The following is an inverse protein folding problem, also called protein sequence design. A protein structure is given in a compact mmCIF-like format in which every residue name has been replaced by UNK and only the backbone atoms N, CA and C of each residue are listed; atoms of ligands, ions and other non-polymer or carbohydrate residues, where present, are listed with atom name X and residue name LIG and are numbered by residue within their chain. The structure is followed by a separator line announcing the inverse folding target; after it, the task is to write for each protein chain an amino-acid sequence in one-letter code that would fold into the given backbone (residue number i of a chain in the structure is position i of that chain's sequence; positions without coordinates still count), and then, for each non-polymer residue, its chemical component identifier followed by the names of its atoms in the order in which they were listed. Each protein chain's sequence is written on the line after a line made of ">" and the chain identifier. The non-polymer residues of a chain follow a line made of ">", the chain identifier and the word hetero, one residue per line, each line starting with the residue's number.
data_IF_950528560743
#
_entry.id   IF_950528560743
#
_cell.length_a   1.000
_cell.length_b   1.000
_cell.length_c   1.000
_cell.angle_alpha   90.00
_cell.angle_beta   90.00
_cell.angle_gamma   90.00
#
_symmetry.space_group_name_H-M   'P 1'
#
loop_
_entity.id
_entity.type
_entity.pdbx_description
1 polymer ?
#
# COMPACT_ATOMS: atom_id res chain seq x y z
N UNK A 1 -15.51 4.67 15.94
CA UNK A 1 -13.79 4.65 15.33
C UNK A 1 -13.01 5.80 15.67
N UNK A 2 -14.14 7.40 15.68
CA UNK A 2 -13.40 8.60 16.05
C UNK A 2 -13.44 8.58 17.56
N UNK A 3 -14.28 7.83 18.11
CA UNK A 3 -14.35 8.48 19.78
C UNK A 3 -13.36 7.28 20.38
N UNK A 4 -13.10 6.33 19.87
CA UNK A 4 -11.88 5.30 20.55
C UNK A 4 -10.69 5.64 20.30
N UNK A 5 -10.36 6.19 18.76
CA UNK A 5 -9.06 6.79 17.96
C UNK A 5 -8.07 7.58 18.94
N UNK A 6 -8.57 8.32 19.62
CA UNK A 6 -7.51 9.55 20.49
C UNK A 6 -7.30 8.74 22.16
N UNK A 7 -7.78 7.72 22.37
CA UNK A 7 -7.05 7.06 22.84
C UNK A 7 -6.59 5.54 22.82
N UNK A 8 -6.91 4.78 21.75
CA UNK A 8 -6.18 3.85 21.07
C UNK A 8 -4.85 4.59 20.63
N UNK A 9 -4.52 6.01 20.00
CA UNK A 9 -3.22 6.20 19.55
C UNK A 9 -2.36 6.69 20.75
N UNK A 10 -3.25 6.68 21.60
CA UNK A 10 -1.99 6.65 23.33
C UNK A 10 -1.73 5.57 23.32
N UNK A 11 -2.18 4.60 23.41
CA UNK A 11 -2.22 3.19 23.91
C UNK A 11 -0.28 3.49 23.99
N UNK A 12 0.38 2.29 24.78
CA UNK A 12 1.58 2.00 24.94
C UNK A 12 1.60 0.64 23.58
N UNK A 13 0.72 -0.26 23.38
CA UNK A 13 0.86 -1.15 22.12
C UNK A 13 1.10 0.17 20.73
N UNK A 14 0.28 0.92 20.53
CA UNK A 14 0.70 1.96 19.65
C UNK A 14 2.10 2.89 19.30
N UNK A 15 2.37 3.35 20.58
CA UNK A 15 3.21 4.49 20.96
C UNK A 15 4.78 3.57 21.23
N UNK A 16 4.95 2.19 21.10
CA UNK A 16 5.72 1.55 21.66
C UNK A 16 6.01 0.23 20.47
N UNK A 17 5.02 0.75 19.47
CA UNK A 17 5.05 -0.62 17.85
C UNK A 17 6.67 -0.75 17.24
N UNK A 18 6.81 -1.82 17.35
CA UNK A 18 8.13 -2.19 16.75
C UNK A 18 8.12 -3.29 15.84
N UNK A 19 8.44 -3.16 14.60
CA UNK A 19 8.81 -4.80 13.38
C UNK A 19 9.19 -5.55 14.05
N UNK A 20 8.85 -6.77 14.02
CA UNK A 20 9.43 -8.07 14.76
C UNK A 20 10.86 -8.14 13.88
N UNK A 21 12.01 -8.90 14.64
CA UNK A 21 13.03 -9.14 13.88
C UNK A 21 12.97 -10.28 12.41
N UNK A 22 11.67 -10.91 12.68
CA UNK A 22 11.08 -11.80 11.27
C UNK A 22 11.19 -10.96 10.15
N UNK A 23 10.21 -9.53 10.28
CA UNK A 23 9.84 -8.94 9.44
C UNK A 23 11.16 -7.39 9.08
N UNK A 24 11.73 -7.28 9.84
CA UNK A 24 12.73 -6.49 9.65
C UNK A 24 13.94 -7.54 8.97
N UNK A 25 14.40 -8.88 9.10
CA UNK A 25 15.00 -9.53 8.78
C UNK A 25 14.70 -10.00 6.88
N UNK A 26 12.76 -9.51 6.47
CA UNK A 26 12.44 -9.90 5.41
C UNK A 26 12.92 -8.66 4.62
N UNK A 27 12.24 -7.28 4.98
CA UNK A 27 12.92 -6.27 4.52
C UNK A 27 14.32 -5.86 3.96
N UNK A 28 15.29 -6.22 5.03
CA UNK A 28 16.82 -6.26 4.33
C UNK A 28 17.13 -7.03 3.27
N UNK A 29 16.56 -8.55 3.46
CA UNK A 29 16.49 -9.29 2.17
C UNK A 29 16.48 -8.49 1.13
N UNK A 30 14.98 -7.96 1.17
CA UNK A 30 14.65 -6.95 -0.31
C UNK A 30 14.74 -5.69 -0.26
N UNK A 31 15.67 -5.38 0.47
CA UNK A 31 15.62 -3.66 0.60
C UNK A 31 16.53 -3.35 -1.03
N UNK A 32 16.78 -4.35 -2.35
CA UNK A 32 16.97 -3.91 -3.43
C UNK A 32 15.90 -3.26 -4.18
N UNK A 33 14.19 -3.24 -3.75
CA UNK A 33 13.22 -3.35 -4.41
C UNK A 33 12.69 -2.15 -3.93
N UNK A 34 12.80 -1.72 -2.60
CA UNK A 34 13.08 -0.07 -1.99
C UNK A 34 13.22 0.78 -1.86
N UNK A 35 15.03 0.40 -1.83
CA UNK A 35 16.33 1.30 -1.72
C UNK A 35 16.75 1.77 -3.23
N UNK A 36 17.47 3.20 -2.79
CA UNK A 36 18.47 3.45 -3.72
C UNK A 36 19.76 2.78 -3.15
N UNK A 37 20.68 2.41 -4.49
CA UNK A 37 22.04 1.58 -3.98
C UNK A 37 22.50 2.60 -3.48
N UNK A 38 22.26 3.74 -3.51
CA UNK A 38 22.91 5.22 -3.45
C UNK A 38 23.06 5.55 -1.55
N UNK A 39 22.18 4.99 -1.23
CA UNK A 39 21.29 5.66 -0.22
C UNK A 39 21.59 4.58 0.96
N UNK A 40 22.20 3.52 0.87
CA UNK A 40 21.72 2.21 1.78
C UNK A 40 23.12 2.70 2.81
N UNK A 41 22.68 3.10 4.04
CA UNK A 41 22.86 2.63 5.47
C UNK A 41 23.21 1.29 5.79
N UNK A 42 24.90 1.05 6.87
CA UNK A 42 24.44 -0.54 6.66
C UNK A 42 23.53 -0.58 8.01
N UNK A 43 22.66 -2.00 7.77
CA UNK A 43 22.12 -2.42 8.63
C UNK A 43 23.29 -3.02 9.39
N UNK A 44 22.97 -2.35 11.35
CA UNK A 44 22.95 -2.89 12.06
C UNK A 44 22.45 -4.57 11.91
N UNK A 45 23.72 -5.55 12.56
CA UNK A 45 23.43 -6.84 12.61
C UNK A 45 22.51 -7.37 13.15
N UNK A 46 21.04 -8.04 12.63
CA UNK A 46 19.75 -8.46 12.92
C UNK A 46 19.48 -8.45 14.57
N UNK A 47 20.32 -9.09 14.86
CA UNK A 47 20.36 -9.31 16.51
C UNK A 47 21.03 -8.15 17.64
N UNK A 48 21.22 -7.29 17.06
CA UNK A 48 21.02 -5.71 17.84
C UNK A 48 19.96 -5.39 18.10
N UNK A 49 19.54 -5.16 19.28
CA UNK A 49 18.30 -4.58 19.52
C UNK A 49 17.87 -3.67 19.22
N UNK A 50 18.55 -2.28 18.52
CA UNK A 50 18.48 -1.17 17.78
C UNK A 50 18.81 -0.84 16.58
N UNK A 51 17.77 -1.59 16.24
CA UNK A 51 17.55 -1.42 14.40
C UNK A 51 17.12 -0.40 13.83
N UNK A 52 17.60 0.50 13.68
CA UNK A 52 17.27 1.67 13.23
C UNK A 52 16.88 1.70 11.49
N UNK A 53 15.50 0.96 10.93
CA UNK A 53 15.40 1.16 9.51
C UNK A 53 15.20 2.54 8.93
N UNK A 54 15.34 2.76 7.55
CA UNK A 54 15.13 4.16 7.38
C UNK A 54 13.93 3.98 7.76
N UNK A 55 13.57 5.60 8.03
CA UNK A 55 12.13 5.73 8.22
C UNK A 55 11.71 6.45 7.76
N UNK A 56 12.17 6.54 6.24
CA UNK A 56 11.47 7.30 4.92
C UNK A 56 12.12 6.35 3.79
N UNK A 57 11.55 6.34 2.82
CA UNK A 57 12.17 5.74 1.80
C UNK A 57 10.99 6.90 0.52
N UNK A 58 12.37 7.89 0.46
CA UNK A 58 11.96 9.12 -0.57
C UNK A 58 12.05 8.89 -2.06
N UNK A 59 11.17 9.01 -2.70
CA UNK A 59 11.44 8.78 -4.05
C UNK A 59 10.10 7.49 -4.40
N UNK A 60 9.97 6.89 -3.48
CA UNK A 60 9.04 5.80 -3.59
C UNK A 60 7.40 5.77 -3.43
N UNK A 61 6.66 5.75 -4.84
CA UNK A 61 5.27 5.27 -4.39
C UNK A 61 4.73 3.99 -3.93
N UNK A 62 3.93 3.74 -3.08
CA UNK A 62 3.65 2.27 -2.78
C UNK A 62 1.77 2.31 -3.22
N UNK A 63 1.67 1.20 -3.90
CA UNK A 63 0.28 1.24 -4.23
C UNK A 63 -0.12 -0.27 -3.83
N UNK A 64 -1.12 -0.09 -3.28
CA UNK A 64 -2.24 -1.67 -2.74
C UNK A 64 -3.35 -1.47 -3.72
N UNK A 65 -3.14 -2.92 -4.10
CA UNK A 65 -4.11 -3.34 -5.29
C UNK A 65 -5.04 -4.74 -4.61
N UNK A 66 -5.78 -4.66 -4.19
CA UNK A 66 -6.65 -5.58 -3.70
C UNK A 66 -7.46 -6.70 -5.25
N UNK A 67 -7.44 -7.77 -5.56
CA UNK A 67 -7.79 -7.90 -6.90
C UNK A 67 -8.62 -9.66 -6.19
N UNK A 68 -8.71 -10.51 -7.39
CA UNK A 68 -8.80 -11.55 -7.25
C UNK A 68 -9.92 -11.99 -6.90
N UNK A 69 -10.22 -12.88 -5.40
CA UNK A 69 -11.90 -12.68 -4.56
C UNK A 69 -12.75 -12.17 -3.87
N UNK A 70 -12.10 -10.59 -4.19
CA UNK A 70 -12.53 -9.42 -3.55
C UNK A 70 -13.50 -8.53 -4.59
N UNK A 71 -13.69 -9.20 -5.83
CA UNK A 71 -14.98 -8.25 -6.89
C UNK A 71 -16.18 -8.49 -5.99
N UNK A 72 -16.37 -10.04 -5.75
CA UNK A 72 -17.80 -10.10 -4.82
C UNK A 72 -17.95 -9.35 -3.74
N UNK A 73 -16.76 -9.34 -2.58
CA UNK A 73 -17.20 -8.65 -1.37
C UNK A 73 -17.18 -7.45 -1.32
N UNK A 74 -16.96 -6.10 -2.90
CA UNK A 74 -17.04 -5.06 -3.33
C UNK A 74 -18.47 -4.55 -3.71
N UNK A 75 -19.11 -5.85 -4.57
CA UNK A 75 -20.34 -5.56 -4.48
C UNK A 75 -21.29 -6.16 -3.08
N UNK A 76 -20.79 -6.70 -2.66
CA UNK A 76 -21.48 -7.13 -1.59
C UNK A 76 -21.54 -5.64 -0.12
N UNK A 77 -20.31 -4.81 -0.33
CA UNK A 77 -20.35 -3.53 0.54
C UNK A 77 -21.34 -2.91 0.05
N UNK A 78 -21.54 -2.32 -1.48
CA UNK A 78 -22.60 -1.83 -2.22
C UNK A 78 -24.04 -1.76 -2.16
N UNK A 79 -23.70 -3.24 -1.57
CA UNK A 79 -25.38 -3.73 -1.76
C UNK A 79 -25.97 -3.31 -0.45
N UNK A 80 -25.01 -3.07 0.27
CA UNK A 80 -25.40 -3.29 2.31
C UNK A 80 -24.42 -1.45 2.77
N UNK A 81 -25.14 -0.52 1.67
CA UNK A 81 -24.08 0.20 1.46
C UNK A 81 -23.27 0.69 3.06
N UNK A 82 -22.68 0.00 3.17
CA UNK A 82 -21.01 -0.59 3.64
C UNK A 82 -19.80 0.30 3.78
N UNK A 83 -19.33 1.48 4.61
CA UNK A 83 -17.57 1.55 4.73
C UNK A 83 -17.02 0.53 4.47
N UNK A 84 -15.64 1.03 3.71
CA UNK A 84 -14.84 -0.04 3.28
C UNK A 84 -13.74 -0.36 4.39
N UNK A 85 -13.60 0.56 5.42
CA UNK A 85 -12.83 0.15 6.98
C UNK A 85 -13.27 1.53 7.82
N UNK A 86 -12.83 1.34 9.03
CA UNK A 86 -13.41 2.46 9.88
C UNK A 86 -12.71 3.51 10.18
N UNK A 87 -11.05 3.52 9.62
CA UNK A 87 -10.15 4.92 9.24
C UNK A 87 -10.70 5.71 8.18
N UNK A 88 -11.63 5.21 6.68
CA UNK A 88 -11.88 5.86 5.86
C UNK A 88 -13.21 7.58 5.88
N UNK A 89 -13.21 7.05 7.74
CA UNK A 89 -14.02 8.38 8.14
C UNK A 89 -13.58 9.63 8.73
N UNK A 90 -11.89 9.10 9.17
CA UNK A 90 -11.17 10.28 9.61
C UNK A 90 -11.06 11.38 8.78
N UNK A 91 -11.04 13.08 9.23
CA UNK A 91 -11.25 13.97 8.34
C UNK A 91 -10.27 14.56 7.86
N UNK A 92 -8.93 14.19 8.59
CA UNK A 92 -7.38 13.87 7.52
C UNK A 92 -7.43 13.12 6.31
N UNK A 93 -8.22 12.60 5.67
CA UNK A 93 -7.87 11.90 4.62
C UNK A 93 -8.74 12.91 3.41
N UNK A 94 -8.06 12.87 2.54
CA UNK A 94 -8.80 13.80 1.60
C UNK A 94 -9.99 13.01 0.56
N UNK A 95 -9.97 11.89 0.53
CA UNK A 95 -10.62 10.89 -0.46
C UNK A 95 -11.45 9.75 1.23
N UNK A 96 -12.06 10.80 1.80
CA UNK A 96 -13.69 10.16 2.56
C UNK A 96 -14.34 9.50 1.79
N UNK A 97 -14.95 8.82 3.04
CA UNK A 97 -16.09 7.32 2.58
C UNK A 97 -17.43 8.39 2.26
N UNK A 98 -17.87 8.78 1.47
CA UNK A 98 -19.31 9.64 1.33
C UNK A 98 -20.13 8.94 0.03
N UNK A 99 -20.41 7.84 -0.02
CA UNK A 99 -21.13 7.35 -1.11
C UNK A 99 -22.46 8.56 -1.55
N UNK A 100 -22.87 8.30 -2.84
CA UNK A 100 -24.11 9.09 -3.63
C UNK A 100 -24.69 8.61 -2.74
N UNK A 101 -26.37 9.15 -2.80
CA UNK A 101 -27.95 8.55 -2.74
C UNK A 101 -28.04 7.75 -3.48
N UNK A 102 -27.98 8.25 -4.52
CA UNK A 102 -28.69 7.72 -5.94
C UNK A 102 -27.63 6.53 -6.29
N UNK A 103 -28.47 5.15 -7.04
CA UNK A 103 -28.17 3.77 -7.27
C UNK A 103 -27.01 3.61 -8.15
N UNK A 104 -27.37 4.54 -9.08
CA UNK A 104 -25.53 4.44 -10.50
C UNK A 104 -24.66 4.75 -9.43
N UNK A 105 -24.67 6.19 -9.03
CA UNK A 105 -23.31 6.73 -8.80
C UNK A 105 -22.54 6.61 -7.11
N UNK A 106 -23.59 5.57 -6.88
CA UNK A 106 -22.96 5.10 -5.88
C UNK A 106 -22.70 3.57 -5.95
N UNK A 107 -23.07 2.86 -7.56
CA UNK A 107 -22.60 1.84 -7.97
C UNK A 107 -21.00 2.03 -8.62
N UNK A 108 -21.06 3.27 -8.98
CA UNK A 108 -19.63 3.57 -9.53
C UNK A 108 -19.06 3.94 -8.27
N UNK A 109 -19.15 4.97 -7.97
CA UNK A 109 -18.47 5.08 -6.66
C UNK A 109 -17.54 4.03 -5.78
N UNK A 110 -18.31 3.02 -5.75
CA UNK A 110 -18.32 1.61 -4.61
C UNK A 110 -17.30 0.87 -5.80
N UNK A 111 -17.56 0.52 -7.32
CA UNK A 111 -16.51 0.21 -8.09
C UNK A 111 -14.83 1.17 -8.12
N UNK A 112 -15.45 2.38 -8.25
CA UNK A 112 -13.61 2.95 -8.33
C UNK A 112 -13.17 3.05 -7.19
N UNK A 113 -13.51 2.92 -6.21
CA UNK A 113 -12.41 2.68 -4.61
C UNK A 113 -12.31 1.44 -4.14
N UNK A 114 -13.37 0.04 -4.59
CA UNK A 114 -12.92 -1.01 -4.21
C UNK A 114 -12.54 -1.89 -5.34
N UNK A 115 -12.64 -1.97 -6.89
CA UNK A 115 -12.04 -2.75 -6.89
C UNK A 115 -12.42 -2.28 -8.72
N UNK A 116 -11.10 -0.89 -8.44
CA UNK A 116 -10.66 0.19 -9.87
C UNK A 116 -10.33 -0.34 -11.34
N UNK A 117 -10.88 0.04 -12.53
CA UNK A 117 -10.43 -0.27 -13.63
C UNK A 117 -9.05 -0.28 -13.74
N UNK A 118 -7.59 -0.49 -14.46
CA UNK A 118 -6.45 -0.53 -14.87
C UNK A 118 -6.17 1.20 -15.11
N UNK A 119 -6.89 1.52 -15.69
CA UNK A 119 -6.70 3.29 -15.98
C UNK A 119 -7.35 3.93 -15.17
N UNK A 120 -7.85 3.96 -14.10
CA UNK A 120 -8.02 4.16 -12.92
C UNK A 120 -6.83 4.51 -12.28
N UNK A 121 -6.58 3.11 -11.76
CA UNK A 121 -5.44 2.92 -10.94
C UNK A 121 -4.03 3.76 -11.60
N UNK A 122 -3.96 3.37 -13.16
CA UNK A 122 -2.71 4.23 -13.71
C UNK A 122 -3.21 6.10 -13.44
N UNK A 123 -4.50 6.69 -13.79
CA UNK A 123 -4.36 7.85 -13.48
C UNK A 123 -4.32 8.58 -12.10
N UNK A 124 -4.70 7.68 -10.73
CA UNK A 124 -4.60 7.96 -9.78
C UNK A 124 -2.78 7.52 -9.53
N UNK A 125 -2.24 7.18 -9.92
CA UNK A 125 -0.62 6.90 -9.97
C UNK A 125 -0.32 8.24 -10.15
N UNK A 126 -0.29 8.92 -11.46
CA UNK A 126 0.27 9.55 -12.74
C UNK A 126 -0.24 10.79 -11.47
N UNK A 127 -1.24 11.52 -10.68
CA UNK A 127 -1.89 11.99 -10.49
C UNK A 127 -1.00 12.09 -8.95
N UNK A 128 -0.47 11.39 -7.81
CA UNK A 128 0.11 11.54 -6.82
C UNK A 128 1.46 11.77 -7.57
N UNK A 129 1.98 11.04 -8.50
CA UNK A 129 3.22 11.66 -8.92
C UNK A 129 3.47 12.86 -9.69
N UNK A 130 2.78 13.51 -10.23
CA UNK A 130 2.60 15.44 -10.56
C UNK A 130 2.62 16.13 -9.52
N UNK A 131 1.65 15.36 -8.02
CA UNK A 131 1.89 16.48 -6.95
C UNK A 131 3.17 16.54 -5.86
N UNK A 132 3.90 14.64 -6.28
CA UNK A 132 5.29 14.26 -5.70
C UNK A 132 6.29 14.51 -6.30
N UNK A 133 6.97 15.40 -6.85
CA UNK A 133 7.95 15.80 -7.92
C UNK A 133 9.31 14.76 -7.79
N UNK A 134 9.69 13.90 -6.70
CA UNK A 134 10.76 13.58 -5.92
C UNK A 134 10.14 11.87 -6.73
N UNK A 135 9.16 11.27 -7.13
CA UNK A 135 8.39 10.11 -7.24
C UNK A 135 9.17 9.51 -8.14
N UNK A 136 9.91 8.49 -8.04
CA UNK A 136 10.05 7.97 -9.33
C UNK A 136 10.42 6.30 -9.61
N UNK A 137 10.02 5.93 -8.37
CA UNK A 137 10.08 4.40 -8.21
C UNK A 137 8.42 4.23 -7.47
N UNK A 138 8.09 2.84 -8.35
CA UNK A 138 6.56 2.34 -7.65
C UNK A 138 6.74 0.89 -7.35
N UNK A 139 6.00 0.90 -5.74
CA UNK A 139 5.98 -0.62 -5.55
C UNK A 139 4.25 -0.72 -5.24
N UNK A 140 4.01 -2.24 -5.78
CA UNK A 140 2.43 -2.53 -6.04
C UNK A 140 2.59 -3.32 -5.66
N UNK A 141 1.99 -3.66 -4.26
CA UNK A 141 1.28 -4.58 -3.08
C UNK A 141 -0.15 -5.26 -3.56
N UNK A 142 0.20 -6.82 -4.40
CA UNK A 142 -1.12 -7.25 -4.45
C UNK A 142 -1.15 -8.56 -4.98
N UNK A 143 -2.05 -8.93 -4.80
CA UNK A 143 -2.41 -10.57 -4.88
C UNK A 143 -3.00 -11.39 -6.35
N UNK A 144 -3.24 -9.56 -7.19
CA UNK A 144 -3.31 -10.20 -9.06
C UNK A 144 -2.06 -10.56 -9.26
N UNK A 145 -2.34 -11.80 -10.33
CA UNK A 145 -2.14 -12.60 -11.13
C UNK A 145 -2.31 -12.65 -12.40
N UNK A 146 -0.90 -13.32 -13.22
CA UNK A 146 -1.06 -13.51 -14.83
C UNK A 146 -1.34 -12.27 -15.79
N UNK A 147 -2.03 -12.38 -16.70
CA UNK A 147 -2.37 -11.47 -17.94
C UNK A 147 -2.53 -10.10 -17.67
N UNK A 148 -3.16 -10.09 -16.15
CA UNK A 148 -3.91 -8.42 -15.68
C UNK A 148 -3.04 -7.66 -15.51
N UNK A 149 -2.12 -8.24 -14.34
CA UNK A 149 -0.53 -7.79 -13.83
C UNK A 149 0.01 -7.35 -14.97
N UNK A 150 0.44 -8.23 -15.61
CA UNK A 150 1.34 -7.73 -16.99
C UNK A 150 1.02 -7.12 -17.46
N UNK A 151 -0.65 -6.66 -17.80
CA UNK A 151 -0.91 -5.64 -18.96
C UNK A 151 -0.68 -4.30 -18.34
N UNK A 152 -1.39 -4.65 -16.32
CA UNK A 152 -0.93 -2.93 -15.46
C UNK A 152 0.07 -2.25 -16.16
N UNK A 153 1.65 -3.61 -15.58
CA UNK A 153 3.28 -3.03 -15.58
C UNK A 153 3.67 -2.39 -16.77
N UNK A 154 3.20 -3.05 -17.81
CA UNK A 154 3.10 -2.27 -19.58
C UNK A 154 2.63 -1.01 -19.88
N UNK A 155 1.00 -1.14 -19.29
CA UNK A 155 0.79 0.48 -19.42
C UNK A 155 1.46 1.55 -18.55
N UNK A 156 2.11 0.94 -17.09
CA UNK A 156 2.60 1.85 -16.45
C UNK A 156 4.04 2.37 -17.02
N UNK A 157 4.84 1.57 -17.21
CA UNK A 157 6.21 1.49 -18.04
C UNK A 157 6.07 2.80 -19.25
N UNK A 158 4.88 2.69 -19.79
CA UNK A 158 4.48 3.60 -20.89
C UNK A 158 3.95 5.46 -20.82
N UNK A 159 3.30 5.27 -19.12
CA UNK A 159 3.18 6.48 -19.11
C UNK A 159 4.30 7.64 -18.41
N UNK A 160 5.03 6.92 -18.15
CA UNK A 160 6.19 7.85 -17.67
C UNK A 160 7.37 7.09 -17.47
N UNK A 161 8.64 7.78 -16.85
CA UNK A 161 9.91 7.17 -16.88
C UNK A 161 9.96 6.99 -15.25
N UNK A 162 10.01 5.55 -15.12
CA UNK A 162 10.09 4.87 -13.90
C UNK A 162 11.61 4.62 -13.64
N UNK A 163 12.11 4.83 -12.51
CA UNK A 163 13.51 4.05 -12.06
C UNK A 163 13.63 2.63 -11.90
N UNK A 164 12.36 2.20 -11.50
CA UNK A 164 11.70 0.82 -10.76
C UNK A 164 10.10 1.01 -10.63
N UNK A 165 10.15 -0.13 -11.48
CA UNK A 165 8.59 -0.63 -10.87
C UNK A 165 8.36 -2.33 -10.43
N UNK A 166 8.35 -2.26 -9.15
CA UNK A 166 8.53 -3.70 -8.09
C UNK A 166 7.07 -4.27 -7.76
N UNK A 167 6.82 -5.73 -7.80
CA UNK A 167 5.92 -5.75 -6.75
C UNK A 167 5.64 -6.47 -5.56
N UNK A 168 4.76 -6.97 -4.87
CA UNK A 168 4.79 -8.17 -3.87
C UNK A 168 5.23 -9.43 -4.68
N UNK A 169 4.98 -9.65 -5.64
CA UNK A 169 5.52 -10.89 -6.58
C UNK A 169 7.38 -10.75 -6.53
N UNK A 170 7.67 -10.31 -6.43
CA UNK A 170 9.37 -9.70 -6.98
C UNK A 170 9.96 -10.17 -5.31
N UNK A 171 9.53 -10.32 -4.20
CA UNK A 171 9.72 -10.58 -2.99
C UNK A 171 10.29 -11.76 -3.09
N UNK A 172 11.50 -11.87 -2.01
CA UNK A 172 12.10 -13.39 -1.58
C UNK A 172 11.96 -13.30 -0.30
N UNK A 173 11.36 -14.49 0.16
CA UNK A 173 11.12 -14.82 1.34
C UNK A 173 11.65 -16.39 1.92
N UNK A 174 11.95 -16.12 3.40
CA UNK A 174 12.49 -17.69 3.68
C UNK A 174 10.97 -17.96 3.86
N UNK A 175 10.81 -19.35 4.58
CA UNK A 175 9.58 -20.19 4.18
C UNK A 175 8.85 -19.30 5.77
N UNK A 176 9.71 -19.15 6.81
CA UNK A 176 8.66 -18.50 7.86
C UNK A 176 8.39 -17.05 7.26
N UNK A 177 9.42 -16.54 7.01
CA UNK A 177 8.94 -14.59 6.44
C UNK A 177 7.50 -14.95 5.13
N UNK A 178 7.46 -15.93 4.76
CA UNK A 178 6.21 -16.35 3.86
C UNK A 178 4.90 -15.70 4.56
N UNK A 179 4.89 -16.33 5.58
CA UNK A 179 3.66 -16.28 6.76
C UNK A 179 3.09 -14.87 7.04
N UNK A 180 4.33 -14.33 6.84
CA UNK A 180 4.38 -12.47 7.77
C UNK A 180 4.29 -11.84 6.07
N UNK A 181 4.56 -12.04 4.99
CA UNK A 181 4.56 -11.31 3.75
C UNK A 181 3.91 -9.91 3.82
N UNK A 182 2.63 -10.19 4.37
CA UNK A 182 1.80 -8.39 4.50
C UNK A 182 1.99 -7.73 5.42
N UNK A 183 3.34 -8.23 6.56
CA UNK A 183 3.38 -7.31 7.57
C UNK A 183 5.03 -6.52 6.75
N UNK A 184 5.40 -7.22 5.57
CA UNK A 184 6.48 -6.70 4.95
C UNK A 184 5.88 -5.46 4.01
N UNK A 185 4.91 -5.78 3.31
CA UNK A 185 4.23 -4.65 2.72
C UNK A 185 3.98 -3.83 3.31
N UNK A 186 2.95 -3.86 4.61
CA UNK A 186 2.97 -2.66 5.70
C UNK A 186 4.00 -1.74 5.95
N UNK A 187 5.17 -2.46 6.20
CA UNK A 187 6.35 -1.44 6.72
C UNK A 187 6.88 -0.72 5.51
N UNK A 188 6.88 -1.29 4.55
CA UNK A 188 7.10 -0.69 3.47
C UNK A 188 6.34 0.81 2.77
N UNK A 189 4.58 0.22 3.11
CA UNK A 189 4.02 1.46 2.97
C UNK A 189 4.04 2.43 3.98
N UNK A 190 4.18 1.84 5.36
CA UNK A 190 4.56 3.08 6.39
C UNK A 190 5.46 4.48 6.14
N UNK A 191 6.76 3.74 5.58
CA UNK A 191 8.04 4.47 4.94
C UNK A 191 8.16 5.41 3.56
N UNK A 192 6.84 4.72 2.95
CA UNK A 192 6.82 5.52 1.54
C UNK A 192 6.79 7.12 1.28
N UNK A 193 7.07 7.46 1.00
CA UNK A 193 6.72 8.87 0.36
C UNK A 193 5.72 9.12 0.29
N UNK A 194 4.49 8.35 -0.41
CA UNK A 194 3.17 8.15 -1.07
C UNK A 194 2.43 6.93 -0.94
N UNK A 195 1.87 6.95 -0.60
CA UNK A 195 0.57 5.50 -0.47
C UNK A 195 -1.11 5.77 -0.69
N UNK A 196 -1.15 5.09 -1.93
CA UNK A 196 -2.53 4.89 -2.52
C UNK A 196 -2.99 3.44 -1.90
N UNK A 197 -4.05 3.55 -1.00
CA UNK A 197 -4.88 2.25 -1.08
C UNK A 197 -5.88 2.27 -1.97
N UNK A 198 -6.48 1.08 -2.02
CA UNK A 198 -7.77 1.05 -2.66
C UNK A 198 -9.07 1.07 -1.06
N UNK A 199 -10.16 1.32 -1.51
CA UNK A 199 -11.08 0.96 -0.37
C UNK A 199 -11.16 0.24 0.88
N UNK A 200 -10.37 -0.77 0.30
CA UNK A 200 -10.55 -2.30 1.37
C UNK A 200 -8.70 -1.94 1.42
N UNK A 201 -8.43 -1.51 1.25
CA UNK A 201 -6.37 -1.69 1.81
C UNK A 201 -6.83 -1.35 3.38
N UNK A 202 -5.69 -1.41 4.56
CA UNK A 202 -6.12 -1.89 5.79
C UNK A 202 -4.63 -0.93 6.06
#
# INVERSE_FOLDING_TARGET
>A
MLDIWPKLSQSPILQRFAWSPLIVGAYDRNRDLFELKTHRAPIPDALSENVTLPNYLGGLLVVHIRRGDFQGHCKYLQKQSCGYNAFNVFPEFSDRFEPPSDYWSRSTYYTDHCYPSSERIISKIESVRQNHGTIRRLYIMTNAKGSWLASLLAKLEQTASWDAITTSRDLNFTQEQGYASQALDALVAQRAEAFIGNGVSY
#
